data_IF_619901315314
#
_entry.id   IF_619901315314
#
_cell.length_a   1.000
_cell.length_b   1.000
_cell.length_c   1.000
_cell.angle_alpha   90.00
_cell.angle_beta   90.00
_cell.angle_gamma   90.00
#
_symmetry.space_group_name_H-M   'P 1'
#
loop_
_entity.id
_entity.type
_entity.pdbx_description
1 polymer ?
#
# COMPACT_ATOMS: atom_id res chain seq x y z
N UNK A 1 12.77 -13.95 42.67
CA UNK A 1 13.03 -14.60 41.29
C UNK A 1 12.43 -14.62 40.67
N UNK A 2 11.72 -13.91 39.41
CA UNK A 2 10.44 -13.90 38.33
C UNK A 2 10.64 -12.98 37.97
N UNK A 3 11.97 -12.25 36.74
CA UNK A 3 11.83 -11.14 36.62
C UNK A 3 13.07 -10.90 35.20
N UNK A 4 12.73 -12.23 34.44
CA UNK A 4 13.81 -12.56 33.55
C UNK A 4 13.45 -12.71 32.16
N UNK A 5 12.20 -13.30 31.90
CA UNK A 5 11.64 -14.05 30.68
C UNK A 5 11.10 -13.32 29.87
N UNK A 6 11.10 -12.05 29.09
CA UNK A 6 10.17 -11.24 28.41
C UNK A 6 11.49 -10.67 27.20
N UNK A 7 12.27 -10.78 28.02
CA UNK A 7 13.58 -9.43 26.83
C UNK A 7 13.91 -10.15 25.64
N UNK A 8 14.14 -11.14 25.18
CA UNK A 8 15.23 -11.77 24.37
C UNK A 8 14.70 -12.05 23.45
N UNK A 9 13.47 -11.40 22.44
CA UNK A 9 13.68 -11.53 20.89
C UNK A 9 13.41 -10.00 20.19
N UNK A 10 14.16 -9.56 20.05
CA UNK A 10 14.37 -7.84 19.45
C UNK A 10 15.03 -8.51 17.95
N UNK A 11 14.09 -8.48 16.97
CA UNK A 11 14.43 -8.51 15.10
C UNK A 11 14.97 -7.24 15.05
N UNK A 12 16.31 -7.19 14.98
CA UNK A 12 16.87 -6.40 14.37
C UNK A 12 17.80 -6.45 12.44
N UNK A 13 17.73 -7.87 12.40
CA UNK A 13 18.01 -8.43 11.07
C UNK A 13 17.13 -8.17 10.44
N UNK A 14 17.78 -7.38 8.94
CA UNK A 14 16.63 -6.96 7.70
C UNK A 14 17.06 -7.60 6.76
N UNK A 15 18.24 -8.56 6.87
CA UNK A 15 18.99 -9.04 5.70
C UNK A 15 17.93 -10.37 5.59
N UNK A 16 17.77 -10.61 4.27
CA UNK A 16 17.27 -12.18 3.64
C UNK A 16 18.01 -12.72 4.03
N UNK A 17 17.95 -14.22 4.63
CA UNK A 17 18.67 -15.34 4.11
C UNK A 17 18.67 -15.78 3.03
N UNK A 18 19.71 -16.21 2.07
CA UNK A 18 20.66 -16.98 1.26
C UNK A 18 19.40 -18.14 0.77
N UNK A 19 19.03 -18.74 1.60
CA UNK A 19 18.10 -19.72 1.50
C UNK A 19 16.26 -19.56 0.70
N UNK A 20 15.84 -17.97 1.12
CA UNK A 20 14.76 -17.58 0.62
C UNK A 20 15.27 -17.16 -0.52
N UNK A 21 14.20 -18.09 -1.40
CA UNK A 21 13.42 -17.74 -3.04
C UNK A 21 12.98 -16.98 -3.16
N UNK A 22 11.57 -16.62 -2.66
CA UNK A 22 10.79 -15.73 -2.52
C UNK A 22 10.15 -14.72 -1.40
N UNK A 23 10.37 -13.54 -0.95
CA UNK A 23 10.03 -12.84 -0.18
C UNK A 23 9.13 -11.67 -0.37
N UNK A 24 7.99 -11.28 -0.57
CA UNK A 24 6.76 -11.02 -0.94
C UNK A 24 6.63 -10.15 0.90
N UNK A 25 6.15 -8.49 0.56
CA UNK A 25 5.79 -8.29 1.57
C UNK A 25 5.08 -6.67 1.23
N UNK A 26 3.54 -6.78 1.74
CA UNK A 26 2.80 -5.53 2.12
C UNK A 26 3.01 -4.60 2.93
N UNK A 27 3.16 -3.32 2.88
CA UNK A 27 3.65 -2.01 3.75
C UNK A 27 2.81 -0.79 4.21
N UNK A 28 2.23 -0.66 4.73
CA UNK A 28 1.56 0.08 5.73
C UNK A 28 2.20 1.66 5.88
N UNK A 29 1.95 3.09 4.97
CA UNK A 29 2.17 4.25 4.73
C UNK A 29 1.70 4.89 6.00
N UNK A 30 0.67 4.02 6.61
CA UNK A 30 0.20 5.05 7.30
C UNK A 30 -0.28 4.44 9.40
N UNK A 31 0.77 3.67 9.55
CA UNK A 31 1.00 2.88 10.83
C UNK A 31 1.59 3.71 11.56
N UNK A 32 1.62 4.30 12.51
CA UNK A 32 2.40 5.31 13.14
C UNK A 32 2.81 4.63 14.63
N UNK A 33 2.36 3.84 14.91
CA UNK A 33 2.37 3.24 16.43
C UNK A 33 3.99 2.76 16.66
N UNK A 34 4.51 3.58 17.47
CA UNK A 34 6.63 2.88 17.40
C UNK A 34 6.23 1.14 17.23
N UNK A 35 5.77 0.68 18.50
CA UNK A 35 6.11 -0.80 18.23
C UNK A 35 5.59 -1.63 17.22
N UNK A 36 5.02 -0.80 15.90
CA UNK A 36 4.83 -1.54 14.57
C UNK A 36 5.58 -0.83 13.55
N UNK A 37 6.92 -0.67 14.04
CA UNK A 37 7.96 0.00 13.34
C UNK A 37 7.93 -1.46 11.89
N UNK A 38 8.36 -0.81 10.69
CA UNK A 38 8.16 -1.94 9.54
C UNK A 38 9.55 -2.49 9.51
N UNK A 39 9.58 -4.05 9.46
CA UNK A 39 10.84 -4.71 9.00
C UNK A 39 11.34 -4.59 7.67
N UNK A 40 11.76 -3.29 6.96
CA UNK A 40 11.96 -3.65 5.84
C UNK A 40 13.33 -3.87 5.44
N UNK A 41 13.13 -5.47 4.54
CA UNK A 41 14.27 -5.92 3.89
C UNK A 41 15.00 -5.72 2.56
N UNK A 42 16.53 -6.21 2.81
CA UNK A 42 17.70 -6.11 1.70
C UNK A 42 17.79 -7.65 1.29
N UNK A 43 18.44 -7.22 0.27
CA UNK A 43 18.96 -8.69 -0.12
C UNK A 43 20.82 -8.12 0.04
N UNK A 44 21.31 -8.94 0.17
CA UNK A 44 22.87 -9.40 0.31
C UNK A 44 23.36 -9.67 -1.36
N UNK A 45 24.52 -9.35 -1.65
CA UNK A 45 25.14 -9.89 -2.64
C UNK A 45 24.87 -11.41 -3.06
N UNK A 46 25.25 -12.19 -1.83
CA UNK A 46 25.38 -13.60 -1.52
C UNK A 46 23.96 -13.80 -2.45
N UNK A 47 22.27 -13.02 -2.56
CA UNK A 47 21.21 -13.43 -2.28
C UNK A 47 20.50 -12.94 -3.61
N UNK A 48 21.41 -11.77 -3.81
CA UNK A 48 20.66 -10.79 -5.18
C UNK A 48 20.27 -11.33 -6.68
N UNK A 49 20.75 -12.72 -6.60
CA UNK A 49 20.18 -14.22 -8.21
C UNK A 49 19.45 -14.63 -7.70
N UNK A 50 19.15 -15.03 -6.70
CA UNK A 50 18.81 -16.13 -6.00
C UNK A 50 17.06 -15.67 -5.67
N UNK A 51 16.83 -14.60 -4.89
CA UNK A 51 16.10 -14.19 -4.25
C UNK A 51 15.11 -13.11 -4.80
N UNK A 52 14.14 -13.37 -4.92
CA UNK A 52 12.90 -12.53 -5.63
C UNK A 52 12.57 -11.79 -4.31
N UNK A 53 12.87 -10.81 -3.88
CA UNK A 53 11.98 -9.74 -3.08
C UNK A 53 11.17 -8.70 -4.04
N UNK A 54 10.29 -8.95 -3.03
CA UNK A 54 9.32 -7.36 -3.80
C UNK A 54 8.61 -6.64 -2.91
N UNK A 55 8.26 -5.83 -2.41
CA UNK A 55 8.22 -4.92 -1.03
C UNK A 55 7.32 -3.65 -1.57
N UNK A 56 6.10 -3.72 -1.52
CA UNK A 56 4.87 -2.74 -1.95
C UNK A 56 4.63 -1.97 -0.95
N UNK A 57 4.44 -0.16 -0.83
CA UNK A 57 3.71 0.09 -0.04
C UNK A 57 2.07 0.81 -0.27
N UNK A 58 1.56 0.20 0.78
CA UNK A 58 0.05 0.58 0.29
C UNK A 58 -0.60 1.94 1.18
N UNK A 59 -1.63 2.46 1.10
CA UNK A 59 -1.77 3.42 1.95
C UNK A 59 -3.24 2.66 3.05
N UNK A 60 -3.18 3.32 4.29
CA UNK A 60 -3.54 2.77 5.65
C UNK A 60 -2.73 2.28 6.28
N UNK A 61 -3.37 1.60 7.73
CA UNK A 61 -2.40 1.18 8.74
C UNK A 61 -1.99 -0.41 8.91
N UNK A 62 -1.39 -0.91 9.86
CA UNK A 62 -1.65 -2.36 9.91
C UNK A 62 -2.59 -2.97 9.88
N UNK A 63 -4.40 -2.98 10.29
CA UNK A 63 -4.68 -3.53 9.91
C UNK A 63 -5.81 -3.52 8.61
N UNK A 64 -5.19 -1.87 7.86
CA UNK A 64 -5.88 -1.72 6.43
C UNK A 64 -4.46 -2.67 5.61
N UNK A 65 -3.81 -2.86 5.87
CA UNK A 65 -2.75 -4.01 5.19
C UNK A 65 -2.93 -5.26 5.42
N UNK A 66 -3.39 -5.78 6.41
CA UNK A 66 -3.26 -7.37 6.81
C UNK A 66 -4.96 -7.47 6.90
N UNK A 67 -6.01 -6.91 7.22
CA UNK A 67 -7.11 -7.24 7.80
C UNK A 67 -7.57 -6.56 9.24
N UNK A 68 -8.38 -6.59 9.15
CA UNK A 68 -9.40 -6.53 10.65
C UNK A 68 -10.20 -5.70 10.81
N UNK A 69 -10.11 -4.17 9.94
CA UNK A 69 -11.21 -3.54 10.18
C UNK A 69 -12.40 -4.02 9.39
N UNK A 70 -13.42 -3.10 10.44
CA UNK A 70 -14.58 -3.59 9.07
C UNK A 70 -14.91 -3.23 7.74
N UNK A 71 -14.22 -2.35 6.93
CA UNK A 71 -13.90 -1.60 5.81
C UNK A 71 -12.63 -2.28 5.29
N UNK A 72 -13.07 -3.31 4.76
CA UNK A 72 -11.80 -4.08 4.50
C UNK A 72 -11.29 -3.51 2.65
N UNK A 73 -12.07 -2.36 2.02
CA UNK A 73 -11.37 -1.93 0.74
C UNK A 73 -10.20 -1.92 0.57
N UNK A 74 -9.15 -1.75 1.39
CA UNK A 74 -7.45 -1.48 1.27
C UNK A 74 -7.00 -2.86 1.40
N UNK A 75 -7.97 -3.77 2.35
CA UNK A 75 -7.16 -4.83 2.77
C UNK A 75 -7.56 -5.98 1.48
N UNK A 76 -8.45 -5.94 0.72
CA UNK A 76 -8.68 -6.70 -0.05
C UNK A 76 -7.90 -6.45 -1.43
N UNK A 77 -7.29 -5.27 -1.51
CA UNK A 77 -5.95 -4.58 -2.35
C UNK A 77 -4.88 -5.53 -2.10
N UNK A 78 -4.39 -5.19 -1.06
CA UNK A 78 -3.04 -5.85 -0.30
C UNK A 78 -3.13 -7.32 -0.50
N UNK A 79 -5.11 -8.09 -0.32
CA UNK A 79 -4.93 -9.20 -0.32
C UNK A 79 -4.69 -9.89 -2.18
N UNK A 80 -5.24 -9.11 -3.12
CA UNK A 80 -4.80 -9.44 -4.38
C UNK A 80 -3.89 -9.14 -4.76
N UNK A 81 -2.84 -7.99 -4.42
CA UNK A 81 -1.10 -8.30 -4.79
C UNK A 81 -0.84 -9.30 -4.41
N UNK A 82 -0.89 -9.77 -3.16
CA UNK A 82 -0.56 -11.00 -2.68
C UNK A 82 -0.77 -11.79 -2.99
N UNK A 83 -1.64 -12.27 -3.61
CA UNK A 83 -1.85 -13.53 -4.34
C UNK A 83 -1.63 -13.59 -5.48
N UNK A 84 -0.94 -12.34 -6.76
CA UNK A 84 -0.79 -12.41 -7.52
C UNK A 84 0.99 -12.73 -7.80
N UNK A 85 1.59 -11.66 -6.64
CA UNK A 85 2.96 -12.96 -5.95
C UNK A 85 3.15 -13.98 -5.97
N UNK A 86 2.11 -14.80 -5.17
CA UNK A 86 2.13 -15.89 -5.32
C UNK A 86 1.69 -17.00 -5.85
N UNK A 87 1.11 -16.76 -6.90
CA UNK A 87 0.53 -17.13 -8.34
C UNK A 87 1.63 -17.05 -9.20
N UNK A 88 2.80 -16.07 -9.18
CA UNK A 88 3.64 -15.78 -10.21
C UNK A 88 4.47 -17.41 -9.52
N UNK A 89 4.37 -17.55 -8.24
CA UNK A 89 5.37 -18.92 -7.92
C UNK A 89 4.76 -20.34 -7.96
N UNK A 90 3.31 -20.15 -8.67
CA UNK A 90 2.60 -21.28 -8.37
C UNK A 90 1.56 -21.71 -7.88
N UNK A 91 1.31 -20.66 -6.92
CA UNK A 91 0.32 -20.89 -6.06
C UNK A 91 -1.40 -20.51 -6.94
N UNK A 92 -2.12 -21.61 -6.78
CA UNK A 92 -3.78 -20.86 -7.51
C UNK A 92 -4.73 -20.74 -6.69
N UNK A 93 -5.63 -19.45 -6.74
CA UNK A 93 -6.52 -19.19 -5.77
C UNK A 93 -8.12 -19.82 -6.70
N UNK A 94 -9.14 -19.14 -6.16
CA UNK A 94 -10.21 -19.76 -6.75
C UNK A 94 -10.97 -17.67 -6.71
N UNK A 95 -11.53 -17.74 -8.00
CA UNK A 95 -11.80 -16.02 -8.09
C UNK A 95 -12.53 -15.57 -7.67
N UNK A 96 -13.99 -16.87 -7.52
CA UNK A 96 -15.22 -16.43 -6.55
C UNK A 96 -14.95 -16.26 -5.38
N UNK A 97 -13.60 -16.85 -4.59
CA UNK A 97 -13.29 -16.02 -3.20
C UNK A 97 -12.82 -14.56 -3.41
N UNK A 98 -12.09 -14.10 -4.02
CA UNK A 98 -12.26 -12.90 -4.25
C UNK A 98 -13.10 -12.18 -4.56
N UNK A 99 -14.13 -12.55 -5.35
CA UNK A 99 -15.55 -12.11 -5.61
C UNK A 99 -16.37 -11.75 -4.07
N UNK A 100 -15.95 -12.79 -3.07
CA UNK A 100 -16.70 -12.99 -1.67
C UNK A 100 -16.25 -12.06 -0.70
N UNK A 101 -15.21 -11.66 -1.00
CA UNK A 101 -14.57 -10.87 0.04
C UNK A 101 -14.97 -9.19 -0.77
N UNK A 102 -14.83 -8.93 -2.07
CA UNK A 102 -15.44 -7.36 -2.61
C UNK A 102 -17.50 -7.57 -1.90
N UNK A 103 -18.22 -8.40 -2.13
CA UNK A 103 -19.41 -8.44 -2.08
C UNK A 103 -19.29 -8.07 -0.39
N UNK A 104 -19.00 -8.59 0.56
CA UNK A 104 -18.67 -8.64 1.91
C UNK A 104 -18.76 -6.65 2.37
N UNK A 105 -17.61 -6.46 1.74
CA UNK A 105 -17.48 -5.08 1.14
C UNK A 105 -18.32 -4.29 0.95
N UNK A 106 -18.95 -4.18 0.33
CA UNK A 106 -19.90 -3.76 -1.20
C UNK A 106 -21.05 -3.89 0.43
N UNK A 107 -21.56 -4.94 0.91
CA UNK A 107 -22.59 -5.36 2.05
C UNK A 107 -22.01 -4.60 3.33
N UNK A 108 -21.11 -4.45 3.88
CA UNK A 108 -21.17 -3.33 4.76
C UNK A 108 -21.05 -2.38 4.36
N UNK A 109 -20.84 -1.32 3.13
CA UNK A 109 -21.07 -0.04 2.96
C UNK A 109 -22.37 0.20 3.14
N UNK A 110 -23.11 -0.44 2.37
CA UNK A 110 -24.73 -0.72 2.08
C UNK A 110 -25.67 -0.82 3.77
N UNK A 111 -24.87 -1.64 4.58
CA UNK A 111 -25.50 -2.01 5.85
C UNK A 111 -25.13 -0.37 6.52
N UNK A 112 -23.86 0.01 6.61
CA UNK A 112 -23.29 1.17 7.40
C UNK A 112 -24.41 2.26 7.04
N UNK A 113 -24.33 2.56 5.85
CA UNK A 113 -24.89 3.38 5.19
C UNK A 113 -26.45 3.29 5.60
N UNK A 114 -27.40 2.63 5.46
CA UNK A 114 -28.50 2.20 5.97
C UNK A 114 -28.44 2.65 7.74
N UNK A 115 -27.39 2.23 8.48
CA UNK A 115 -27.44 2.78 9.50
C UNK A 115 -27.37 3.98 10.23
N UNK A 116 -26.73 4.52 9.08
CA UNK A 116 -26.38 6.29 9.60
C UNK A 116 -27.39 7.16 9.10
N UNK A 117 -28.31 6.31 8.18
CA UNK A 117 -29.80 6.87 7.76
C UNK A 117 -30.70 7.13 9.11
N UNK A 118 -30.66 5.87 9.52
CA UNK A 118 -31.34 5.90 10.95
C UNK A 118 -31.20 6.56 12.41
N UNK A 119 -29.64 6.83 12.19
CA UNK A 119 -29.44 7.25 13.29
C UNK A 119 -29.24 8.73 13.47
N UNK A 120 -29.36 9.60 12.65
CA UNK A 120 -29.17 10.72 11.83
C UNK A 120 -27.94 11.28 12.51
N UNK A 121 -27.42 10.77 12.45
CA UNK A 121 -25.42 11.17 13.63
C UNK A 121 -25.68 12.82 13.11
N UNK A 122 -24.86 13.53 14.25
CA UNK A 122 -25.00 15.02 14.12
C UNK A 122 -23.45 15.46 13.44
N UNK A 123 -23.68 16.41 12.36
CA UNK A 123 -22.02 16.52 11.57
C UNK A 123 -21.35 17.30 12.56
N UNK A 124 -19.92 16.92 12.86
CA UNK A 124 -19.19 17.35 13.15
C UNK A 124 -18.16 18.23 12.58
N UNK A 125 -17.82 19.45 13.48
CA UNK A 125 -17.43 20.79 13.02
C UNK A 125 -16.13 20.31 12.38
N UNK A 126 -15.67 20.63 11.12
CA UNK A 126 -14.66 20.45 10.85
C UNK A 126 -13.98 18.97 10.12
N UNK A 127 -15.20 18.09 9.92
CA UNK A 127 -15.17 17.08 9.15
C UNK A 127 -15.46 17.03 7.80
N UNK A 128 -14.89 16.55 6.79
CA UNK A 128 -15.81 16.82 5.24
C UNK A 128 -16.75 15.58 5.76
N UNK A 129 -17.81 16.18 4.84
CA UNK A 129 -18.94 15.59 4.44
C UNK A 129 -18.67 14.57 3.01
N UNK A 130 -17.99 14.73 2.33
CA UNK A 130 -17.52 13.80 1.31
C UNK A 130 -16.22 13.10 1.38
N UNK A 131 -16.11 11.92 1.17
CA UNK A 131 -15.23 10.80 1.16
C UNK A 131 -14.06 10.98 0.35
N UNK A 132 -14.19 11.78 -0.49
CA UNK A 132 -13.63 11.70 -2.15
C UNK A 132 -14.24 13.05 -2.23
N UNK A 133 -13.69 13.81 -3.84
CA UNK A 133 -13.96 14.58 -4.43
C UNK A 133 -15.48 14.34 -4.86
N UNK A 134 -15.91 15.38 -5.10
CA UNK A 134 -17.50 15.92 -5.42
C UNK A 134 -17.84 14.53 -6.74
N UNK A 135 -17.42 14.24 -8.13
CA UNK A 135 -17.02 13.46 -9.15
C UNK A 135 -16.98 12.18 -8.94
N UNK A 136 -16.57 11.85 -7.77
CA UNK A 136 -16.24 10.39 -7.36
C UNK A 136 -16.99 10.15 -6.40
N UNK A 137 -17.53 10.86 -5.48
CA UNK A 137 -18.26 10.51 -4.14
C UNK A 137 -19.67 10.51 -4.42
N UNK A 138 -19.96 11.92 -5.30
CA UNK A 138 -21.66 11.36 -6.12
C UNK A 138 -22.02 10.17 -6.77
N UNK A 139 -20.86 9.43 -7.45
CA UNK A 139 -21.76 8.53 -8.18
C UNK A 139 -21.69 7.47 -7.92
N UNK A 140 -20.09 7.01 -6.60
CA UNK A 140 -20.46 6.16 -6.06
C UNK A 140 -20.74 5.60 -4.41
N UNK A 141 -21.09 6.74 -3.71
CA UNK A 141 -21.82 6.64 -2.34
C UNK A 141 -22.94 5.66 -2.27
N UNK A 142 -23.26 4.88 -0.85
CA UNK A 142 -21.94 4.76 -0.03
C UNK A 142 -20.81 3.73 -0.39
N UNK A 143 -20.78 3.14 -1.17
CA UNK A 143 -19.05 2.34 -1.71
C UNK A 143 -18.41 3.27 -1.77
N UNK A 144 -16.96 3.13 -1.30
CA UNK A 144 -16.00 3.62 -1.39
C UNK A 144 -14.98 2.74 -2.53
N UNK A 145 -14.60 3.03 -3.65
CA UNK A 145 -13.93 2.18 -4.97
C UNK A 145 -12.69 2.28 -4.53
N UNK A 146 -11.71 1.17 -5.28
CA UNK A 146 -10.17 0.80 -4.94
C UNK A 146 -9.29 1.93 -4.40
N UNK A 147 -9.01 1.68 -3.63
CA UNK A 147 -7.85 2.95 -2.88
C UNK A 147 -8.34 3.33 -2.17
N UNK A 148 -9.76 3.45 -1.61
CA UNK A 148 -10.51 4.73 -1.03
C UNK A 148 -11.17 4.49 -0.06
N UNK A 149 -10.94 3.32 0.48
CA UNK A 149 -11.67 3.11 2.12
C UNK A 149 -11.13 3.39 3.21
N UNK A 150 -11.77 3.46 4.38
CA UNK A 150 -11.31 4.56 5.53
C UNK A 150 -9.95 3.64 5.97
N UNK A 151 -9.19 4.45 6.37
CA UNK A 151 -8.23 4.72 7.31
C UNK A 151 -8.45 4.75 8.50
N UNK A 152 -8.50 3.52 9.60
CA UNK A 152 -9.17 3.86 10.92
C UNK A 152 -7.58 4.25 11.86
N UNK A 153 -7.55 4.81 13.01
CA UNK A 153 -6.61 4.42 14.24
C UNK A 153 -7.56 3.74 15.16
N UNK A 154 -6.25 2.82 15.89
CA UNK A 154 -6.49 2.06 17.26
C UNK A 154 -6.85 2.66 18.50
N UNK A 155 -7.82 2.43 19.01
CA UNK A 155 -8.33 3.66 20.02
C UNK A 155 -7.60 3.77 21.53
N UNK A 156 -6.36 2.94 21.55
CA UNK A 156 -5.74 2.85 22.61
C UNK A 156 -5.46 3.63 23.51
N UNK A 157 -5.28 3.82 24.32
CA UNK A 157 -4.94 4.74 25.61
C UNK A 157 -3.19 4.82 25.40
N UNK A 158 -2.71 3.33 25.65
CA UNK A 158 -1.75 3.24 25.69
C UNK A 158 -0.69 3.50 24.49
N UNK A 159 -1.27 3.54 23.40
CA UNK A 159 -0.58 4.16 21.91
C UNK A 159 -0.67 5.82 21.71
N UNK A 160 -1.41 6.51 22.42
CA UNK A 160 -1.66 8.15 22.69
C UNK A 160 -0.26 8.21 23.12
N UNK A 161 0.37 7.78 24.72
CA UNK A 161 1.50 7.99 25.24
C UNK A 161 2.45 7.91 24.58
N UNK A 162 2.36 6.55 23.70
CA UNK A 162 4.72 6.37 23.01
C UNK A 162 4.44 7.30 22.10
N UNK A 163 4.24 8.28 21.61
CA UNK A 163 4.59 9.76 20.27
C UNK A 163 4.06 8.54 19.09
N UNK A 164 4.51 9.66 17.94
CA UNK A 164 4.13 8.88 16.58
C UNK A 164 5.86 8.94 15.58
N UNK A 165 5.64 7.89 14.97
CA UNK A 165 6.68 7.73 13.60
C UNK A 165 6.40 7.35 12.70
N UNK A 166 6.86 8.46 12.15
CA UNK A 166 6.02 9.13 10.58
C UNK A 166 7.25 7.60 9.60
N UNK A 167 6.39 6.86 9.16
CA UNK A 167 7.12 6.08 7.74
C UNK A 167 8.15 6.48 7.02
N UNK A 168 9.55 5.97 6.55
CA UNK A 168 9.98 6.64 5.72
C UNK A 168 10.99 5.89 4.24
N UNK A 169 9.64 4.86 3.55
CA UNK A 169 9.91 4.41 2.55
C UNK A 169 10.93 5.00 1.78
N UNK A 170 11.82 3.70 1.49
CA UNK A 170 13.07 4.08 0.25
C UNK A 170 14.18 4.46 1.69
N UNK A 171 13.76 4.60 2.70
CA UNK A 171 15.59 5.57 3.85
C UNK A 171 15.28 5.22 4.67
N UNK A 172 14.79 3.78 5.00
CA UNK A 172 15.21 2.85 6.39
C UNK A 172 17.06 2.51 6.34
N UNK A 173 17.31 2.52 7.28
CA UNK A 173 18.73 2.03 8.05
C UNK A 173 18.70 0.34 8.47
N UNK A 174 19.60 0.10 8.37
CA UNK A 174 20.18 -0.85 9.25
C UNK A 174 19.85 -0.07 10.88
N UNK A 175 19.90 -1.46 11.90
CA UNK A 175 19.75 -1.51 13.37
C UNK A 175 20.95 -2.15 14.15
N UNK A 176 21.95 -1.25 14.52
CA UNK A 176 22.88 -1.94 15.70
C UNK A 176 22.52 -2.53 16.28
N UNK A 177 22.09 -4.06 16.53
CA UNK A 177 21.86 -4.80 17.31
C UNK A 177 22.24 -4.63 18.59
N UNK A 178 23.92 -4.06 18.70
CA UNK A 178 23.81 -4.12 20.59
C UNK A 178 23.59 -2.61 20.70
N UNK A 179 23.54 -1.58 20.01
CA UNK A 179 23.88 -0.15 20.58
C UNK A 179 22.33 0.21 19.94
N UNK A 180 21.47 -0.53 19.67
CA UNK A 180 20.03 0.15 18.95
C UNK A 180 20.27 1.38 18.06
N UNK A 181 21.02 1.49 17.74
CA UNK A 181 21.18 2.79 16.87
C UNK A 181 21.58 2.58 15.32
N UNK A 182 20.44 3.19 14.58
CA UNK A 182 20.38 3.29 13.13
C UNK A 182 22.00 3.44 12.64
N UNK A 183 22.21 3.12 11.48
CA UNK A 183 23.64 2.68 11.17
C UNK A 183 23.37 4.36 10.22
N UNK A 184 24.87 4.47 9.53
CA UNK A 184 24.88 5.65 8.66
C UNK A 184 24.60 5.36 7.23
N UNK A 185 24.63 3.97 6.96
CA UNK A 185 24.47 3.18 5.24
C UNK A 185 22.42 3.33 5.34
N UNK A 186 21.95 3.26 4.25
CA UNK A 186 20.63 2.81 3.91
C UNK A 186 20.51 1.47 3.57
N UNK A 187 19.70 0.63 4.04
CA UNK A 187 19.14 -0.64 3.47
C UNK A 187 19.37 -0.46 1.84
N UNK A 188 20.40 -1.44 1.57
CA UNK A 188 20.02 -1.79 -0.21
C UNK A 188 19.33 -2.65 -0.66
N UNK A 189 19.37 -2.54 -1.90
CA UNK A 189 18.92 -3.29 -2.82
C UNK A 189 17.55 -4.08 -2.15
N UNK A 190 16.46 -3.18 -2.03
CA UNK A 190 15.31 -3.48 -0.86
C UNK A 190 14.14 -3.78 -1.59
N UNK A 191 14.11 -3.43 -3.40
CA UNK A 191 13.14 -3.41 -4.40
C UNK A 191 11.94 -2.92 -3.79
N UNK A 192 11.41 -1.80 -2.96
CA UNK A 192 10.45 -0.94 -2.20
C UNK A 192 9.82 -0.27 -3.57
N UNK A 193 8.29 -0.53 -3.92
CA UNK A 193 7.22 0.01 -4.99
C UNK A 193 6.81 1.01 -4.06
N UNK A 194 5.93 1.42 -4.92
CA UNK A 194 4.12 1.99 -4.38
C UNK A 194 3.26 1.72 -5.06
N UNK A 195 1.95 1.05 -4.09
CA UNK A 195 1.02 0.62 -5.15
C UNK A 195 0.05 1.83 -5.65
N UNK A 196 -0.74 1.41 -6.53
CA UNK A 196 -1.62 2.53 -6.93
C UNK A 196 -2.82 3.29 -6.62
N UNK A 197 -2.64 2.49 -5.43
CA UNK A 197 -3.68 2.78 -4.42
C UNK A 197 -3.14 4.80 -3.86
N UNK A 198 -2.31 4.28 -3.67
CA UNK A 198 -1.61 5.90 -3.52
C UNK A 198 -1.72 6.69 -4.06
N UNK A 199 -1.21 7.02 -5.26
CA UNK A 199 -1.75 7.98 -6.58
C UNK A 199 -3.39 8.07 -6.67
N UNK A 200 -3.98 7.29 -6.91
CA UNK A 200 -5.35 7.28 -6.72
C UNK A 200 -6.29 7.86 -5.36
N UNK A 201 -5.52 7.72 -4.00
CA UNK A 201 -6.52 8.29 -3.26
C UNK A 201 -5.70 9.88 -3.38
N UNK A 202 -4.82 9.91 -3.27
CA UNK A 202 -4.03 11.41 -3.86
C UNK A 202 -5.23 12.27 -4.66
N UNK A 203 -5.48 11.55 -5.61
CA UNK A 203 -5.53 12.49 -6.71
C UNK A 203 -7.43 12.29 -6.69
N UNK A 204 -8.16 11.70 -5.80
CA UNK A 204 -9.40 11.85 -5.41
C UNK A 204 -9.66 12.19 -4.29
N UNK A 205 -8.62 13.16 -3.81
CA UNK A 205 -8.94 13.85 -2.40
C UNK A 205 -9.03 12.65 -1.56
N UNK A 206 -8.86 11.48 -1.69
CA UNK A 206 -9.41 10.40 -0.36
C UNK A 206 -9.10 11.13 1.31
N UNK A 207 -9.75 10.34 2.18
CA UNK A 207 -9.50 10.75 3.36
C UNK A 207 -8.71 10.10 4.36
N UNK A 208 -8.02 10.91 4.90
CA UNK A 208 -7.09 10.08 6.08
C UNK A 208 -8.09 9.61 7.34
N UNK A 209 -7.11 9.58 8.65
CA UNK A 209 -6.80 9.06 9.47
C UNK A 209 -8.23 9.37 10.18
N UNK A 210 -9.66 7.96 10.38
CA UNK A 210 -10.71 8.05 10.59
C UNK A 210 -11.81 9.42 10.36
N UNK A 211 -11.56 9.29 8.77
CA UNK A 211 -11.99 10.79 7.72
C UNK A 211 -11.99 12.11 8.52
N UNK A 212 -11.01 12.09 9.13
CA UNK A 212 -11.09 13.61 9.20
C UNK A 212 -10.73 14.82 8.72
N UNK A 213 -9.68 14.25 7.74
CA UNK A 213 -9.28 15.52 6.74
C UNK A 213 -8.84 14.68 5.35
N UNK A 214 -8.63 15.07 4.47
CA UNK A 214 -7.89 14.66 3.00
C UNK A 214 -6.65 14.09 3.49
N UNK A 215 -6.42 13.11 2.74
CA UNK A 215 -5.34 11.98 3.10
C UNK A 215 -3.95 13.28 2.48
N UNK A 216 -2.81 13.55 3.07
CA UNK A 216 -1.82 14.43 3.16
C UNK A 216 -0.48 13.29 2.88
N UNK A 217 -0.60 11.94 3.32
CA UNK A 217 0.36 10.81 2.53
C UNK A 217 1.65 11.56 3.08
N UNK A 218 2.06 11.65 4.86
CA UNK A 218 2.93 12.39 5.21
C UNK A 218 4.72 11.49 5.26
N UNK A 219 4.49 10.26 4.61
CA UNK A 219 5.52 9.25 4.82
C UNK A 219 5.68 9.33 3.20
N UNK A 220 5.46 9.84 2.58
CA UNK A 220 5.91 9.90 0.71
C UNK A 220 6.04 11.58 0.96
N UNK A 221 5.30 12.08 0.37
CA UNK A 221 5.13 14.22 0.04
C UNK A 221 6.31 14.60 0.52
N UNK A 222 6.71 14.19 2.08
CA UNK A 222 7.80 15.49 2.76
C UNK A 222 8.92 14.82 1.57
N UNK A 223 9.40 13.99 1.14
CA UNK A 223 10.44 13.49 0.37
C UNK A 223 10.60 12.90 -0.97
N UNK A 224 9.00 12.45 -1.33
CA UNK A 224 9.07 11.80 -2.52
C UNK A 224 8.35 12.94 -3.33
N UNK A 225 8.07 12.92 -4.52
CA UNK A 225 7.30 13.26 -5.35
C UNK A 225 6.97 12.31 -6.63
N UNK A 226 5.22 12.46 -7.05
CA UNK A 226 5.41 11.13 -7.80
C UNK A 226 5.11 11.99 -9.53
N UNK A 227 6.13 11.64 -10.40
CA UNK A 227 6.08 11.55 -11.87
C UNK A 227 5.66 10.70 -12.70
N UNK A 228 5.64 11.01 -13.89
CA UNK A 228 5.63 9.86 -14.98
C UNK A 228 7.08 10.07 -15.90
N UNK A 229 7.63 8.50 -16.09
CA UNK A 229 8.59 8.54 -17.48
C UNK A 229 8.51 7.23 -18.28
N UNK A 230 9.51 7.64 -19.34
CA UNK A 230 9.31 7.22 -20.63
C UNK A 230 10.54 5.86 -20.12
N UNK A 231 11.36 5.98 -19.45
CA UNK A 231 12.29 4.86 -18.69
C UNK A 231 11.46 3.17 -18.93
N UNK A 232 12.08 2.39 -19.09
CA UNK A 232 11.34 1.00 -18.93
C UNK A 232 12.15 0.20 -17.48
N UNK A 233 11.31 -0.32 -16.75
CA UNK A 233 11.36 -1.10 -15.74
C UNK A 233 10.97 -2.21 -15.93
N UNK A 234 11.68 -3.86 -15.08
CA UNK A 234 11.12 -5.03 -15.20
C UNK A 234 10.02 -5.19 -14.43
N UNK A 235 8.79 -5.38 -15.21
CA UNK A 235 7.98 -5.72 -14.40
C UNK A 235 8.03 -7.29 -13.85
N UNK A 236 7.76 -7.30 -12.26
CA UNK A 236 7.60 -8.56 -11.56
C UNK A 236 6.72 -9.64 -11.95
N UNK A 237 5.60 -9.05 -12.16
CA UNK A 237 4.38 -9.78 -12.52
C UNK A 237 4.17 -9.39 -13.90
N UNK A 238 4.60 -10.21 -15.15
CA UNK A 238 3.79 -9.82 -16.42
C UNK A 238 2.44 -9.49 -16.93
N UNK A 239 1.96 -8.91 -17.96
CA UNK A 239 0.92 -7.92 -18.19
C UNK A 239 -0.16 -9.16 -18.31
N UNK A 240 0.75 -10.30 -19.38
CA UNK A 240 0.01 -11.73 -19.72
C UNK A 240 0.07 -12.58 -19.02
N UNK A 241 0.21 -13.44 -18.14
CA UNK A 241 0.92 -14.42 -17.76
C UNK A 241 0.21 -15.25 -17.82
N UNK A 242 0.97 -16.61 -18.13
CA UNK A 242 0.33 -18.00 -18.36
C UNK A 242 -0.88 -18.70 -17.20
N UNK A 243 -0.73 -17.90 -16.18
CA UNK A 243 -1.57 -18.47 -15.15
C UNK A 243 -2.60 -17.25 -14.95
N UNK A 244 -2.57 -16.50 -15.33
CA UNK A 244 -3.65 -15.53 -15.88
C UNK A 244 -5.51 -15.90 -15.45
N UNK A 245 -6.63 -15.84 -14.93
CA UNK A 245 -7.32 -16.95 -14.51
C UNK A 245 -8.85 -16.67 -15.50
N UNK A 246 -8.21 -15.32 -16.34
CA UNK A 246 -9.30 -14.82 -17.13
C UNK A 246 -8.90 -14.09 -18.24
N UNK A 247 -7.41 -14.56 -19.24
CA UNK A 247 -7.44 -14.57 -20.35
C UNK A 247 -6.82 -13.10 -20.37
N UNK A 248 -7.12 -12.84 -22.07
CA UNK A 248 -6.64 -11.14 -22.59
C UNK A 248 -7.56 -10.37 -22.40
N UNK A 249 -9.19 -10.80 -22.19
CA UNK A 249 -9.84 -9.80 -22.05
C UNK A 249 -10.15 -8.88 -20.93
N UNK A 250 -9.31 -7.81 -21.38
CA UNK A 250 -9.40 -6.66 -20.23
C UNK A 250 -9.82 -5.63 -21.03
N UNK A 251 -11.36 -5.93 -20.57
CA UNK A 251 -11.98 -4.07 -20.87
C UNK A 251 -11.73 -2.65 -19.62
N UNK A 252 -10.90 -2.70 -19.23
CA UNK A 252 -10.24 -1.52 -18.82
C UNK A 252 -9.16 -0.78 -19.32
N UNK A 253 -8.88 -1.87 -20.03
CA UNK A 253 -7.29 -1.45 -21.56
C UNK A 253 -6.36 -2.02 -20.54
N UNK A 254 -5.25 -1.55 -21.24
CA UNK A 254 -3.73 -1.90 -20.37
C UNK A 254 -3.63 -1.10 -19.04
N UNK A 255 -3.75 -1.57 -17.87
CA UNK A 255 -3.53 -0.44 -16.75
C UNK A 255 -1.87 -0.52 -16.68
N UNK A 256 -1.00 -1.52 -16.86
CA UNK A 256 0.08 -1.44 -16.61
C UNK A 256 0.89 -0.91 -18.33
N UNK A 257 0.42 -0.47 -19.12
CA UNK A 257 0.14 0.01 -20.67
C UNK A 257 1.58 1.10 -20.39
N UNK A 258 2.68 0.98 -21.08
CA UNK A 258 4.14 1.75 -21.40
C UNK A 258 3.62 3.21 -22.47
N UNK A 259 1.89 2.82 -22.81
CA UNK A 259 1.81 3.87 -23.78
C UNK A 259 2.09 5.47 -23.76
N UNK A 260 1.83 5.75 -22.31
CA UNK A 260 1.71 7.09 -21.47
C UNK A 260 2.82 7.37 -20.31
N UNK A 261 4.01 6.20 -20.51
CA UNK A 261 4.99 5.67 -19.34
C UNK A 261 4.32 5.58 -18.29
N UNK A 262 5.48 4.90 -17.43
CA UNK A 262 5.31 4.52 -16.11
C UNK A 262 5.23 5.50 -14.80
N UNK A 263 4.10 5.21 -13.91
CA UNK A 263 4.44 6.36 -12.43
C UNK A 263 5.79 5.88 -11.84
N UNK A 264 6.12 6.65 -10.87
CA UNK A 264 7.08 6.54 -10.95
C UNK A 264 7.57 7.78 -9.25
N UNK A 265 8.11 7.20 -7.86
CA UNK A 265 8.10 8.30 -7.07
C UNK A 265 9.11 8.75 -6.63
N UNK A 266 9.99 10.32 -7.24
CA UNK A 266 11.49 10.49 -7.66
C UNK A 266 11.66 11.29 -5.73
N UNK A 267 12.82 10.94 -5.33
CA UNK A 267 13.24 11.54 -4.05
C UNK A 267 13.21 13.02 -4.68
N UNK A 268 12.99 14.15 -3.94
CA UNK A 268 13.18 15.35 -3.71
C UNK A 268 13.55 15.98 -2.43
N UNK A 269 13.56 14.78 -1.73
CA UNK A 269 14.83 15.31 -0.35
C UNK A 269 16.03 15.92 0.07
N UNK A 270 16.13 16.46 0.81
CA UNK A 270 17.52 17.29 1.16
C UNK A 270 18.56 16.22 0.78
N UNK A 271 19.83 16.44 -0.18
CA UNK A 271 20.52 15.89 -0.47
C UNK A 271 21.55 15.29 0.38
N UNK A 272 21.53 15.75 1.67
CA UNK A 272 22.55 15.17 3.08
C UNK A 272 21.61 13.97 3.76
N UNK A 273 20.04 13.93 3.41
CA UNK A 273 19.51 12.53 3.93
C UNK A 273 18.85 11.53 2.66
N UNK A 274 19.63 11.99 1.24
CA UNK A 274 19.67 11.32 -0.05
C UNK A 274 20.09 9.38 -0.17
N UNK A 275 19.53 8.58 -0.68
CA UNK A 275 20.22 7.75 -0.71
C UNK A 275 21.79 7.74 -1.62
N UNK A 276 22.60 7.16 -1.37
CA UNK A 276 23.70 6.99 -1.79
C UNK A 276 23.91 6.37 -3.49
N UNK A 277 22.94 5.55 -3.42
CA UNK A 277 22.49 5.17 -5.12
C UNK A 277 21.72 5.61 -5.11
N UNK A 278 22.31 5.98 -6.40
CA UNK A 278 21.11 7.27 -7.47
C UNK A 278 20.30 6.48 -8.08
N UNK A 279 19.95 5.20 -8.08
CA UNK A 279 18.65 3.74 -8.56
C UNK A 279 17.69 3.94 -6.89
N UNK A 280 18.37 4.24 -5.90
CA UNK A 280 17.15 3.91 -4.57
C UNK A 280 16.29 5.32 -4.56
N UNK A 281 16.80 6.41 -5.50
CA UNK A 281 16.30 7.52 -5.38
C UNK A 281 14.71 7.42 -6.05
N UNK A 282 14.72 6.42 -6.57
CA UNK A 282 13.51 6.31 -7.76
C UNK A 282 12.36 4.77 -7.10
N UNK A 283 10.95 5.09 -6.46
CA UNK A 283 10.56 3.81 -6.29
C UNK A 283 9.78 3.50 -7.54
N UNK A 284 9.25 2.78 -8.04
CA UNK A 284 8.32 2.55 -8.77
C UNK A 284 7.16 2.20 -8.89
N UNK A 285 5.93 2.65 -9.71
CA UNK A 285 4.62 2.13 -8.69
C UNK A 285 4.42 0.91 -9.66
N UNK A 286 4.28 -0.10 -8.52
CA UNK A 286 3.67 -1.92 -8.59
C UNK A 286 2.79 -1.62 -9.62
N UNK A 287 3.14 -2.71 -11.29
CA UNK A 287 2.31 -3.06 -11.83
C UNK A 287 1.09 -3.70 -11.58
N UNK A 288 -0.08 -4.09 -11.89
CA UNK A 288 -1.25 -4.69 -11.59
C UNK A 288 -1.48 -6.37 -11.64
N UNK A 289 -1.01 -7.29 -11.32
CA UNK A 289 -1.40 -8.53 -11.52
C UNK A 289 -2.89 -8.97 -11.88
N UNK A 290 -3.07 -10.37 -12.46
CA UNK A 290 -4.48 -10.60 -12.88
C UNK A 290 -5.50 -10.54 -11.34
N UNK A 291 -4.92 -10.98 -10.42
CA UNK A 291 -6.24 -10.44 -9.11
C UNK A 291 -6.22 -9.59 -8.85
N UNK A 292 -5.66 -8.39 -8.74
CA UNK A 292 -5.38 -7.29 -8.59
C UNK A 292 -6.38 -6.62 -9.79
N UNK A 293 -6.52 -6.71 -10.91
CA UNK A 293 -7.05 -6.27 -12.21
C UNK A 293 -8.92 -6.41 -11.86
N UNK A 294 -8.83 -8.05 -11.82
CA UNK A 294 -10.12 -8.77 -10.98
C UNK A 294 -10.54 -7.85 -10.27
N UNK A 295 -10.09 -7.64 -9.28
CA UNK A 295 -10.71 -6.41 -8.18
C UNK A 295 -10.88 -5.51 -8.11
N UNK A 296 -10.00 -4.69 -8.94
CA UNK A 296 -10.25 -3.45 -10.03
C UNK A 296 -11.47 -3.46 -10.44
N UNK A 297 -11.75 -3.96 -11.70
CA UNK A 297 -12.99 -4.38 -12.21
C UNK A 297 -13.69 -4.25 -11.76
N UNK A 298 -14.43 -4.71 -10.48
CA UNK A 298 -15.45 -5.05 -9.64
C UNK A 298 -15.43 -3.99 -8.92
N UNK A 299 -14.52 -3.29 -8.19
CA UNK A 299 -14.26 -1.99 -7.22
C UNK A 299 -13.88 -0.94 -7.81
N UNK A 300 -13.87 -0.89 -9.49
CA UNK A 300 -13.45 1.05 -9.92
C UNK A 300 -14.22 2.15 -9.09
N UNK A 301 -15.42 1.47 -9.31
CA UNK A 301 -16.61 2.62 -9.69
C UNK A 301 -16.61 3.24 -10.28
N UNK A 302 -17.81 4.16 -10.55
CA UNK A 302 -17.97 5.24 -11.85
C UNK A 302 -18.07 6.76 -11.59
N UNK A 303 -17.09 7.51 -12.10
CA UNK A 303 -15.99 7.32 -13.51
C UNK A 303 -14.66 5.97 -12.46
N UNK A 304 -14.35 5.47 -13.04
CA UNK A 304 -13.32 4.34 -12.85
C UNK A 304 -12.30 5.65 -11.83
N UNK A 305 -11.80 5.10 -10.97
CA UNK A 305 -11.44 5.75 -9.89
C UNK A 305 -9.34 5.91 -10.13
N UNK A 306 -8.97 4.20 -11.16
CA UNK A 306 -7.91 4.46 -11.74
C UNK A 306 -7.85 5.29 -12.73
N UNK A 307 -8.47 4.71 -13.79
CA UNK A 307 -8.56 6.22 -15.05
C UNK A 307 -8.90 7.54 -14.62
N UNK A 308 -9.80 7.92 -13.33
CA UNK A 308 -9.78 9.03 -13.33
C UNK A 308 -8.36 9.90 -12.77
N UNK A 309 -7.65 9.04 -12.08
CA UNK A 309 -5.73 9.33 -11.37
C UNK A 309 -4.92 9.48 -12.30
N UNK A 310 -5.53 8.63 -13.56
CA UNK A 310 -4.70 8.46 -14.57
C UNK A 310 -4.52 9.81 -15.15
N UNK A 311 -5.80 10.88 -15.49
CA UNK A 311 -5.56 12.23 -16.47
C UNK A 311 -5.09 13.15 -15.12
N UNK A 312 -5.08 12.87 -14.11
CA UNK A 312 -4.53 13.68 -13.12
C UNK A 312 -3.28 13.86 -13.20
N UNK A 313 -2.69 15.69 -13.48
CA UNK A 313 -1.06 15.76 -13.86
C UNK A 313 -1.01 15.36 -11.91
N UNK A 314 0.33 15.40 -11.61
CA UNK A 314 0.75 15.08 -10.59
C UNK A 314 1.80 16.15 -9.68
#
# INVERSE_FOLDING_TARGET
MHADRLSTYKWHDTSLSDKIEHAFQALALDETRPPFSPAVWERRPENRLTTDLRQVWFPGNHANCGGGWEDQGIANCTLAWMMDQLASVGVEFDLPSLERCFQQTADFYKASHAKAQKTKPKKKKGVPDKWAISPIFDNNHPFRPWGLGSINKPSSLLYKLSGQTIRTPGLYRPTDPKTKLDEARFLQDTNERIHSTVRIRLACQGLGLNDKTVWDCPSLLKSWKVKRTQEKYQDPVPFHPGWDPEGEEDDMGDPNGWSKGRWVWEYVGHESNAPSDKRQRIMVEEPLGPYERHLLRLSAGSPNVFHFSDTKEG
#
